data_IF_255527073468
#
_entry.id   IF_255527073468
#
_cell.length_a   1.000
_cell.length_b   1.000
_cell.length_c   1.000
_cell.angle_alpha   90.00
_cell.angle_beta   90.00
_cell.angle_gamma   90.00
#
_symmetry.space_group_name_H-M   'P 1'
#
loop_
_entity.id
_entity.type
_entity.pdbx_description
1 polymer ?
#
# COMPACT_ATOMS: atom_id res chain seq x y z
N UNK A 1 9.46 15.88 4.08
CA UNK A 1 7.87 15.43 3.82
C UNK A 1 7.13 15.46 2.89
N UNK A 2 7.33 16.04 1.82
CA UNK A 2 6.50 16.88 0.61
C UNK A 2 6.52 15.76 -0.29
N UNK A 3 7.55 15.08 -0.20
CA UNK A 3 7.29 13.81 -1.32
C UNK A 3 6.39 12.63 -1.39
N UNK A 4 5.98 12.56 -0.14
CA UNK A 4 5.43 11.31 0.37
C UNK A 4 3.91 11.80 0.04
N UNK A 5 3.08 10.60 -0.86
CA UNK A 5 1.88 10.76 -0.34
C UNK A 5 1.08 9.82 0.61
N UNK A 6 0.47 10.29 1.38
CA UNK A 6 -0.43 9.31 2.44
C UNK A 6 -1.71 8.68 1.69
N UNK A 7 -1.54 7.30 1.20
CA UNK A 7 -2.81 6.74 0.24
C UNK A 7 -3.88 5.99 0.89
N UNK A 8 -3.50 5.31 2.25
CA UNK A 8 -4.48 4.92 2.67
C UNK A 8 -4.31 4.46 4.51
N UNK A 9 -5.34 4.07 5.07
CA UNK A 9 -5.17 3.58 6.62
C UNK A 9 -5.84 2.36 6.12
N UNK A 10 -5.22 1.13 7.29
CA UNK A 10 -5.89 0.01 7.42
C UNK A 10 -5.74 -0.56 8.55
N UNK A 11 -6.60 -1.23 9.48
CA UNK A 11 -6.28 -1.99 10.47
C UNK A 11 -6.87 -3.65 10.06
N UNK A 12 -6.59 -4.41 10.57
CA UNK A 12 -6.65 -5.80 10.04
C UNK A 12 -7.82 -6.43 11.00
N UNK A 13 -8.85 -7.10 10.24
CA UNK A 13 -9.68 -7.68 10.88
C UNK A 13 -9.09 -8.30 12.10
N UNK A 14 -10.08 -7.68 13.29
CA UNK A 14 -10.07 -8.56 14.65
C UNK A 14 -10.36 -9.86 15.00
N UNK A 15 -10.74 -10.88 14.21
CA UNK A 15 -10.22 -12.21 13.63
C UNK A 15 -9.20 -13.03 13.51
N UNK A 16 -8.23 -11.54 13.19
CA UNK A 16 -6.50 -12.41 12.96
C UNK A 16 -6.19 -12.48 13.96
N UNK A 17 -5.01 -13.83 14.00
CA UNK A 17 -4.32 -13.87 15.38
C UNK A 17 -3.35 -13.14 15.22
N UNK A 18 -2.74 -12.24 14.19
CA UNK A 18 -2.32 -11.14 13.64
C UNK A 18 -2.93 -10.07 13.18
N UNK A 19 -2.30 -8.68 13.73
CA UNK A 19 -3.11 -7.77 13.37
C UNK A 19 -2.33 -6.34 13.01
N UNK A 20 -1.95 -6.02 12.36
CA UNK A 20 -1.22 -4.80 12.12
C UNK A 20 -2.23 -2.97 11.58
N UNK A 21 -1.90 -2.33 12.13
CA UNK A 21 -2.43 -0.90 12.30
C UNK A 21 -2.05 -0.17 10.74
N UNK A 22 -1.61 -0.27 9.71
CA UNK A 22 -0.86 0.18 8.61
C UNK A 22 -0.97 1.07 7.88
N UNK A 23 -0.65 1.86 7.49
CA UNK A 23 -0.20 3.56 6.71
C UNK A 23 0.48 3.08 5.01
N UNK A 24 -0.37 3.33 4.50
CA UNK A 24 -0.10 2.94 2.97
C UNK A 24 0.55 4.35 2.62
N UNK A 25 1.72 4.20 2.09
CA UNK A 25 2.58 5.56 1.62
C UNK A 25 3.22 5.25 -0.16
N UNK A 26 2.96 6.08 -0.55
CA UNK A 26 3.65 6.61 -2.11
C UNK A 26 4.61 7.43 -2.36
N UNK A 27 5.68 7.60 -2.96
CA UNK A 27 6.78 8.10 -2.94
C UNK A 27 7.09 7.88 -4.69
N UNK A 28 7.92 8.69 -5.48
CA UNK A 28 8.43 8.72 -6.95
C UNK A 28 9.83 8.17 -6.30
N UNK A 29 9.88 6.84 -7.31
CA UNK A 29 11.81 6.25 -7.22
C UNK A 29 12.91 7.48 -7.57
N UNK A 30 12.67 8.54 -8.31
CA UNK A 30 13.66 9.46 -8.17
C UNK A 30 14.27 10.02 -7.00
N UNK A 31 13.35 9.52 -6.01
CA UNK A 31 13.64 10.30 -4.53
C UNK A 31 14.48 9.11 -3.57
N UNK A 32 14.86 7.78 -3.98
CA UNK A 32 15.44 6.94 -3.78
C UNK A 32 17.10 7.63 -3.32
N UNK A 33 17.49 7.45 -2.57
CA UNK A 33 19.17 8.53 -2.07
C UNK A 33 20.19 6.84 -1.96
N UNK A 34 19.72 5.98 -1.93
CA UNK A 34 20.78 4.67 -1.87
C UNK A 34 20.11 3.50 -2.42
N UNK A 35 20.70 3.08 -3.26
CA UNK A 35 20.11 1.21 -3.12
C UNK A 35 21.41 0.33 -2.93
N UNK A 36 20.71 -0.60 -2.62
CA UNK A 36 21.92 -1.93 -2.27
C UNK A 36 21.58 -3.13 -2.74
N UNK A 37 22.60 -3.41 -3.69
CA UNK A 37 22.44 -4.80 -4.45
C UNK A 37 22.24 -5.84 -3.53
N UNK A 38 22.26 -6.97 -4.00
CA UNK A 38 22.68 -8.48 -3.52
C UNK A 38 21.58 -8.84 -2.17
N UNK A 39 20.61 -7.71 -1.63
CA UNK A 39 20.03 -8.03 -0.58
C UNK A 39 18.95 -9.06 -0.70
N UNK A 40 18.48 -8.98 -1.86
CA UNK A 40 17.59 -10.71 -2.47
C UNK A 40 18.31 -11.78 -2.55
N UNK A 41 17.92 -12.94 -2.08
CA UNK A 41 18.46 -14.12 -2.41
C UNK A 41 17.70 -15.17 -1.62
N UNK A 42 18.46 -16.58 -2.40
CA UNK A 42 17.14 -17.74 -2.00
C UNK A 42 16.85 -18.17 -0.88
N UNK A 43 17.88 -17.44 0.18
CA UNK A 43 18.23 -17.82 1.55
C UNK A 43 17.72 -16.39 2.52
N UNK A 44 16.78 -15.35 1.99
CA UNK A 44 16.63 -14.19 2.63
C UNK A 44 14.88 -14.43 2.88
N UNK A 45 14.25 -13.48 3.63
CA UNK A 45 12.89 -13.54 4.20
C UNK A 45 12.11 -13.30 2.76
N UNK A 46 12.81 -11.74 2.01
CA UNK A 46 12.46 -11.50 0.68
C UNK A 46 13.37 -12.31 -0.24
N UNK A 47 12.42 -13.31 -1.32
CA UNK A 47 13.45 -13.97 -1.88
C UNK A 47 13.51 -13.26 -3.54
N UNK A 48 12.44 -12.56 -3.35
CA UNK A 48 11.94 -11.86 -4.95
C UNK A 48 11.52 -10.61 -4.71
N UNK A 49 11.74 -9.94 -6.04
CA UNK A 49 12.16 -8.57 -5.84
C UNK A 49 11.77 -7.98 -7.50
N UNK A 50 10.53 -7.58 -7.82
CA UNK A 50 10.05 -7.32 -8.90
C UNK A 50 9.47 -6.15 -8.79
N UNK A 51 10.03 -5.26 -10.17
CA UNK A 51 8.72 -3.82 -10.53
C UNK A 51 8.23 -4.38 -11.40
N UNK A 52 6.94 -4.33 -11.40
CA UNK A 52 5.26 -4.59 -12.55
C UNK A 52 5.11 -3.26 -12.11
N UNK A 53 3.93 -2.73 -13.21
CA UNK A 53 2.81 -2.03 -13.71
C UNK A 53 1.88 -2.02 -13.22
N UNK A 54 1.35 -1.01 -12.39
CA UNK A 54 0.12 -0.99 -11.28
C UNK A 54 -1.20 -1.86 -11.42
N UNK A 55 -1.20 -1.61 -12.87
CA UNK A 55 -2.48 -2.68 -13.61
C UNK A 55 -2.07 -4.27 -13.43
N UNK A 56 -0.52 -4.60 -13.96
CA UNK A 56 -0.28 -6.45 -13.65
C UNK A 56 -0.05 -6.55 -11.92
N UNK A 57 0.37 -5.67 -11.00
CA UNK A 57 0.68 -5.56 -9.90
C UNK A 57 -0.78 -5.90 -9.26
N UNK A 58 -2.15 -5.54 -9.68
CA UNK A 58 -3.32 -5.91 -9.14
C UNK A 58 -3.63 -7.95 -8.98
N UNK A 59 -3.07 -7.81 -10.05
CA UNK A 59 -3.47 -9.58 -10.53
C UNK A 59 -2.20 -10.77 -9.76
N UNK A 60 -1.49 -9.98 -9.26
CA UNK A 60 -0.16 -10.99 -8.12
C UNK A 60 -2.02 -11.34 -6.67
N UNK A 61 -1.50 -12.79 -6.62
CA UNK A 61 -1.70 -13.18 -5.02
C UNK A 61 -1.27 -12.27 -3.63
N UNK A 62 -2.22 -11.37 -4.00
CA UNK A 62 -2.07 -10.23 -2.99
C UNK A 62 -3.17 -10.45 -1.48
N UNK A 63 -2.62 -9.86 -0.42
CA UNK A 63 -3.72 -9.78 0.25
C UNK A 63 -5.39 -8.73 -0.27
N UNK A 64 -6.08 -8.76 0.36
CA UNK A 64 -7.50 -8.20 -0.18
C UNK A 64 -6.94 -6.37 -0.09
N UNK A 65 -6.73 -6.22 1.28
CA UNK A 65 -5.99 -4.94 1.38
C UNK A 65 -5.47 -4.21 0.65
N UNK A 66 -3.95 -5.11 0.14
CA UNK A 66 -3.39 -4.47 -1.33
C UNK A 66 -3.86 -4.00 -2.34
N UNK A 67 -4.64 -4.97 -2.54
CA UNK A 67 -5.67 -4.51 -4.04
C UNK A 67 -6.37 -3.04 -3.91
N UNK A 68 -6.61 -3.30 -2.80
CA UNK A 68 -7.91 -1.68 -2.43
C UNK A 68 -7.03 -0.44 -2.79
N UNK A 69 -6.02 -0.77 -2.06
CA UNK A 69 -4.54 0.22 -1.98
C UNK A 69 -4.22 0.53 -3.18
N UNK A 70 -3.82 -0.30 -4.04
CA UNK A 70 -3.26 -0.46 -5.52
C UNK A 70 -4.82 0.42 -6.04
N UNK A 71 -5.89 0.23 -5.74
CA UNK A 71 -6.91 1.09 -6.49
C UNK A 71 -7.10 2.17 -6.14
N UNK A 72 -6.86 2.74 -5.05
CA UNK A 72 -7.15 4.18 -4.48
C UNK A 72 -5.47 5.22 -4.99
N UNK A 73 -4.88 3.98 -5.08
CA UNK A 73 -2.93 4.45 -5.75
C UNK A 73 -3.45 4.65 -7.26
N UNK A 74 -4.24 4.51 -8.07
CA UNK A 74 -4.41 4.26 -9.75
C UNK A 74 -5.46 5.43 -9.39
N UNK A 75 -6.54 5.43 -8.58
CA UNK A 75 -7.27 6.86 -9.29
C UNK A 75 -6.92 7.92 -8.05
N UNK A 76 -5.44 8.25 -7.19
CA UNK A 76 -5.06 9.16 -6.98
C UNK A 76 -3.91 9.52 -8.23
N UNK A 77 -3.20 8.87 -8.73
CA UNK A 77 -2.58 8.96 -10.09
C UNK A 77 -3.70 9.69 -11.19
N UNK A 78 -4.33 9.39 -11.59
CA UNK A 78 -5.49 10.04 -12.58
C UNK A 78 -5.80 11.35 -12.38
N UNK A 79 -5.96 11.54 -10.59
CA UNK A 79 -6.23 12.73 -10.09
C UNK A 79 -5.29 13.71 -9.93
N UNK A 80 -4.12 13.51 -10.44
CA UNK A 80 -2.22 14.22 -10.33
C UNK A 80 -1.97 13.85 -8.84
N UNK A 81 -2.13 13.15 -7.98
CA UNK A 81 -1.72 13.10 -6.84
C UNK A 81 -1.17 14.07 -5.71
N UNK A 82 -2.43 15.03 -5.97
CA UNK A 82 -2.40 15.90 -4.81
C UNK A 82 -2.38 15.56 -3.08
N UNK A 83 -1.66 16.52 -2.85
CA UNK A 83 -1.39 15.96 -1.45
C UNK A 83 -2.67 16.23 -0.30
N UNK A 84 -3.79 17.39 -0.62
CA UNK A 84 -4.77 17.73 0.19
C UNK A 84 -6.36 16.22 -0.17
N UNK A 85 -5.84 15.44 -0.85
CA UNK A 85 -6.81 14.51 -0.97
C UNK A 85 -7.34 13.66 0.44
N UNK A 86 -8.77 13.77 0.64
CA UNK A 86 -8.80 13.38 1.67
C UNK A 86 -8.60 11.68 1.74
N UNK A 87 -7.65 11.17 3.07
CA UNK A 87 -7.39 9.52 3.10
C UNK A 87 -8.04 8.52 3.44
N UNK A 88 -8.84 7.08 2.64
CA UNK A 88 -9.38 6.53 3.27
C UNK A 88 -8.75 5.72 4.05
N UNK A 89 -9.54 5.56 5.10
CA UNK A 89 -9.17 4.36 6.66
C UNK A 89 -10.26 3.48 6.56
N UNK A 90 -9.51 1.80 6.49
CA UNK A 90 -10.37 0.68 6.72
C UNK A 90 -10.00 0.22 7.29
N UNK A 91 -11.38 -0.36 8.13
CA UNK A 91 -11.83 -1.33 9.28
C UNK A 91 -12.51 -1.85 9.40
N UNK A 92 -12.96 -2.86 10.08
CA UNK A 92 -13.80 -3.86 10.61
C UNK A 92 -14.36 -3.83 12.00
N UNK A 93 -15.81 -3.82 12.09
CA UNK A 93 -16.34 -3.82 13.57
C UNK A 93 -17.71 -4.46 13.15
N UNK A 94 -17.92 -5.29 14.07
CA UNK A 94 -18.62 -6.14 14.31
C UNK A 94 -19.52 -6.74 12.83
N UNK A 95 -18.21 -7.62 11.92
CA UNK A 95 -17.91 -7.93 10.45
C UNK A 95 -18.72 -6.94 9.73
N UNK A 96 -18.42 -6.04 9.77
CA UNK A 96 -19.13 -5.18 8.55
C UNK A 96 -17.83 -4.01 8.36
N UNK A 97 -17.22 -4.01 7.23
CA UNK A 97 -16.45 -3.64 6.78
C UNK A 97 -16.53 -2.23 6.59
N UNK A 98 -15.55 -0.72 7.23
CA UNK A 98 -15.70 0.17 7.05
C UNK A 98 -14.62 0.99 6.03
N UNK A 99 -15.30 2.23 5.17
CA UNK A 99 -14.24 2.95 4.29
C UNK A 99 -14.69 4.44 5.20
N UNK A 100 -14.10 5.02 6.17
CA UNK A 100 -14.08 6.67 6.04
C UNK A 100 -12.85 7.59 6.10
N UNK A 101 -12.76 8.53 5.71
CA UNK A 101 -11.92 9.44 5.10
C UNK A 101 -11.45 10.42 6.63
N UNK A 102 -10.29 10.49 6.65
CA UNK A 102 -9.13 11.35 7.56
C UNK A 102 -8.92 12.48 6.92
#
# INVERSE_FOLDING_TARGET
>A
LSEIRFIARAITPPKRPKRFDTTFLCLDAKWIAHRIEGVVTADTELVELVWVPLKEAQELDLPHITRVVLKELEGRIADGMKHDTPTPFYYEKQRVWFREEL
#
